data_IF_707403143438
#
_entry.id   IF_707403143438
#
_cell.length_a   1.000
_cell.length_b   1.000
_cell.length_c   1.000
_cell.angle_alpha   90.00
_cell.angle_beta   90.00
_cell.angle_gamma   90.00
#
_symmetry.space_group_name_H-M   'P 1'
#
loop_
_entity.id
_entity.type
_entity.pdbx_description
1 polymer ?
#
# COMPACT_ATOMS: atom_id res chain seq x y z
N UNK A 1 -12.92 -14.88 -9.44
CA UNK A 1 -13.84 -15.60 -8.10
C UNK A 1 -14.16 -14.18 -7.12
N UNK A 2 -14.84 -13.99 -6.31
CA UNK A 2 -14.99 -12.64 -5.67
C UNK A 2 -14.46 -13.33 -4.22
N UNK A 3 -13.27 -13.23 -4.01
CA UNK A 3 -12.73 -13.84 -2.36
C UNK A 3 -12.38 -12.48 -1.83
N UNK A 4 -13.61 -12.36 -1.80
CA UNK A 4 -13.96 -10.72 -0.60
C UNK A 4 -14.44 -10.75 0.32
N UNK A 5 -14.00 -10.69 1.81
CA UNK A 5 -15.00 -10.48 2.70
C UNK A 5 -15.38 -9.16 3.00
N UNK A 6 -16.72 -8.74 3.19
CA UNK A 6 -17.39 -7.81 2.84
C UNK A 6 -17.47 -7.22 3.87
N UNK A 7 -17.38 -5.84 4.18
CA UNK A 7 -17.66 -5.00 5.57
C UNK A 7 -18.80 -4.22 5.77
N UNK A 8 -19.89 -4.85 6.96
CA UNK A 8 -20.96 -4.67 6.86
C UNK A 8 -20.97 -3.60 7.63
N UNK A 9 -22.33 -3.22 7.79
CA UNK A 9 -22.77 -2.22 8.58
C UNK A 9 -22.54 -2.51 9.93
N UNK A 10 -23.17 -3.62 10.06
CA UNK A 10 -22.62 -4.39 11.82
C UNK A 10 -21.10 -4.05 12.08
N UNK A 11 -20.45 -4.64 11.48
CA UNK A 11 -19.18 -4.02 11.98
C UNK A 11 -18.32 -2.81 11.56
N UNK A 12 -19.11 -1.87 11.31
CA UNK A 12 -18.75 -0.42 11.19
C UNK A 12 -19.75 0.04 12.65
N UNK A 13 -21.11 -0.12 13.30
CA UNK A 13 -21.56 0.09 14.34
C UNK A 13 -20.70 -0.45 15.69
N UNK A 14 -19.78 -1.94 15.25
CA UNK A 14 -18.93 -2.55 16.33
C UNK A 14 -17.40 -1.05 16.51
N UNK A 15 -17.33 -0.21 15.14
CA UNK A 15 -15.77 -0.42 15.58
C UNK A 15 -16.30 1.23 16.34
N UNK A 16 -17.63 1.83 15.58
CA UNK A 16 -17.65 3.39 15.80
C UNK A 16 -18.09 4.03 17.02
N UNK A 17 -17.23 4.76 17.62
CA UNK A 17 -17.56 5.16 18.86
C UNK A 17 -18.30 6.79 18.56
N UNK A 18 -19.96 6.06 19.21
CA UNK A 18 -20.66 7.51 18.72
C UNK A 18 -20.54 8.50 20.02
N UNK A 19 -20.74 9.79 20.05
CA UNK A 19 -20.64 10.57 20.93
C UNK A 19 -21.80 11.60 20.65
N UNK A 20 -22.75 12.42 21.65
CA UNK A 20 -23.62 13.22 20.87
C UNK A 20 -22.83 14.50 21.18
N UNK A 21 -23.34 14.87 19.55
CA UNK A 21 -22.14 16.36 18.87
C UNK A 21 -21.49 16.09 18.09
N UNK A 22 -20.87 14.85 17.98
CA UNK A 22 -20.00 14.45 16.68
C UNK A 22 -20.60 14.10 16.02
N UNK A 23 -20.07 13.60 14.67
CA UNK A 23 -20.52 13.11 13.47
C UNK A 23 -19.04 12.12 12.89
N UNK A 24 -19.29 10.94 13.10
CA UNK A 24 -17.93 9.95 12.83
C UNK A 24 -17.89 9.33 11.13
N UNK A 25 -16.90 9.16 11.13
CA UNK A 25 -16.78 8.50 9.38
C UNK A 25 -17.28 7.22 9.18
N UNK A 26 -17.70 6.47 10.36
CA UNK A 26 -18.33 5.61 10.08
C UNK A 26 -19.42 5.14 9.98
N UNK A 27 -20.14 6.23 10.67
CA UNK A 27 -22.05 7.08 10.41
C UNK A 27 -22.26 7.29 9.11
N UNK A 28 -21.01 7.62 7.93
CA UNK A 28 -21.24 8.24 6.74
C UNK A 28 -20.50 7.65 5.45
N UNK A 29 -19.74 6.80 5.96
CA UNK A 29 -19.29 5.78 5.07
C UNK A 29 -19.68 4.99 4.42
N UNK A 30 -19.68 4.64 3.13
CA UNK A 30 -20.16 3.64 1.97
C UNK A 30 -19.76 2.48 2.50
N UNK A 31 -21.00 1.02 2.80
CA UNK A 31 -20.68 -0.35 1.98
C UNK A 31 -21.76 -1.13 1.36
N UNK A 32 -20.94 -2.09 0.85
CA UNK A 32 -21.93 -2.67 0.13
C UNK A 32 -22.74 -3.56 0.71
N UNK A 33 -24.11 -3.31 0.23
CA UNK A 33 -25.23 -4.29 0.75
C UNK A 33 -25.17 -5.80 0.38
N UNK A 34 -26.19 -6.52 1.35
CA UNK A 34 -25.75 -7.95 1.34
C UNK A 34 -25.92 -8.46 0.30
N UNK A 35 -26.77 -8.14 -0.24
CA UNK A 35 -27.74 -9.03 -1.83
C UNK A 35 -27.31 -7.52 -2.99
N UNK A 36 -26.24 -7.00 -3.00
CA UNK A 36 -25.97 -6.04 -4.13
C UNK A 36 -24.69 -6.74 -4.88
N UNK A 37 -24.46 -7.25 -5.77
CA UNK A 37 -23.60 -7.56 -6.50
C UNK A 37 -22.42 -6.46 -6.60
N UNK A 38 -21.33 -6.66 -6.36
CA UNK A 38 -20.19 -6.08 -5.70
C UNK A 38 -19.80 -4.81 -6.81
N UNK A 39 -19.43 -5.38 -7.76
CA UNK A 39 -19.25 -4.50 -8.70
C UNK A 39 -19.86 -3.46 -9.78
N UNK A 40 -21.19 -4.04 -9.53
CA UNK A 40 -22.91 -3.29 -9.89
C UNK A 40 -22.60 -2.11 -8.67
N UNK A 41 -22.31 -2.25 -7.86
CA UNK A 41 -22.30 -1.26 -6.11
C UNK A 41 -21.36 -0.55 -6.21
N UNK A 42 -20.06 -0.65 -6.49
CA UNK A 42 -19.14 -0.13 -6.88
C UNK A 42 -19.29 1.18 -7.64
N UNK A 43 -19.42 0.66 -9.18
CA UNK A 43 -19.60 1.27 -10.23
C UNK A 43 -20.49 2.54 -9.81
N UNK A 44 -21.82 2.47 -9.17
CA UNK A 44 -23.24 3.39 -9.40
C UNK A 44 -23.08 3.95 -7.96
N UNK A 45 -22.24 3.42 -6.71
CA UNK A 45 -22.08 4.71 -5.58
C UNK A 45 -21.34 5.82 -5.73
N UNK A 46 -21.98 6.87 -5.18
CA UNK A 46 -21.00 8.05 -5.10
C UNK A 46 -19.70 8.23 -4.50
N UNK A 47 -19.21 7.27 -4.23
CA UNK A 47 -17.91 7.16 -3.53
C UNK A 47 -16.68 7.26 -4.74
N UNK A 48 -15.83 8.66 -4.13
CA UNK A 48 -14.31 8.85 -5.02
C UNK A 48 -13.48 7.39 -5.10
N UNK A 49 -13.81 6.62 -3.54
CA UNK A 49 -12.82 6.10 -3.44
C UNK A 49 -12.98 4.86 -2.76
N UNK A 50 -12.17 3.77 -3.19
CA UNK A 50 -12.43 2.66 -2.57
C UNK A 50 -11.37 1.85 -2.17
N UNK A 51 -11.65 2.03 -0.27
CA UNK A 51 -10.80 1.52 0.52
C UNK A 51 -10.86 -0.46 0.56
N UNK A 52 -9.97 -1.28 0.54
CA UNK A 52 -9.71 -2.64 0.73
C UNK A 52 -8.49 -2.88 1.46
N UNK A 53 -8.37 -4.07 2.53
CA UNK A 53 -7.30 -4.47 3.14
C UNK A 53 -6.74 -5.99 2.29
N UNK A 54 -5.76 -6.38 2.17
CA UNK A 54 -4.75 -7.45 1.99
C UNK A 54 -3.95 -7.81 3.85
N UNK A 55 -5.06 -8.71 4.25
CA UNK A 55 -4.55 -8.79 5.48
C UNK A 55 -3.50 -10.16 5.73
N UNK A 56 -2.62 -10.27 4.73
CA UNK A 56 -1.21 -10.97 5.00
C UNK A 56 -0.16 -10.77 5.34
N UNK A 57 0.81 -11.93 5.75
CA UNK A 57 2.71 -11.19 5.84
C UNK A 57 2.96 -12.71 5.32
N UNK A 58 2.67 -13.48 4.64
CA UNK A 58 3.15 -14.61 3.70
C UNK A 58 4.33 -13.90 2.92
N UNK A 59 4.36 -12.74 2.12
CA UNK A 59 5.42 -12.41 1.23
C UNK A 59 6.68 -11.79 1.95
N UNK A 60 5.97 -11.55 3.45
CA UNK A 60 7.35 -10.68 4.54
C UNK A 60 8.15 -12.11 4.51
N UNK A 61 7.32 -13.05 5.43
CA UNK A 61 8.00 -13.79 5.65
C UNK A 61 9.03 -14.93 4.29
N UNK A 62 8.07 -14.88 3.44
CA UNK A 62 9.31 -15.49 2.43
C UNK A 62 10.45 -14.97 1.82
N UNK A 63 10.62 -13.20 2.01
CA UNK A 63 11.73 -12.75 2.21
C UNK A 63 12.67 -12.52 3.84
N UNK A 64 12.17 -13.50 4.72
CA UNK A 64 13.00 -13.72 5.83
C UNK A 64 12.48 -12.69 6.67
N UNK A 65 11.36 -11.89 6.52
CA UNK A 65 11.11 -11.01 7.25
C UNK A 65 10.22 -11.36 8.37
N UNK A 66 9.79 -10.43 10.14
CA UNK A 66 9.25 -10.92 10.64
C UNK A 66 7.41 -10.65 10.85
N UNK A 67 6.88 -11.35 10.91
CA UNK A 67 5.00 -11.59 10.43
C UNK A 67 4.76 -10.38 11.66
N UNK A 68 3.58 -9.85 11.00
CA UNK A 68 2.80 -9.16 11.79
C UNK A 68 1.73 -8.46 10.87
N UNK A 69 2.36 -7.83 9.57
CA UNK A 69 1.44 -6.85 8.66
C UNK A 69 0.19 -7.45 8.36
N UNK A 70 -0.51 -8.51 8.28
CA UNK A 70 -1.41 -8.94 8.56
C UNK A 70 -2.68 -8.11 9.62
N UNK A 71 -1.83 -8.34 10.39
CA UNK A 71 -2.76 -7.14 11.15
C UNK A 71 -2.95 -5.48 11.50
N UNK A 72 -2.31 -4.93 10.46
CA UNK A 72 -2.77 -3.52 9.78
C UNK A 72 -4.25 -2.84 9.76
N UNK A 73 -4.76 -3.95 8.91
CA UNK A 73 -6.21 -3.90 8.53
C UNK A 73 -6.91 -3.78 9.50
N UNK A 74 -6.97 -4.41 10.74
CA UNK A 74 -7.77 -4.35 11.92
C UNK A 74 -7.98 -3.20 12.08
N UNK A 75 -6.13 -2.77 12.39
CA UNK A 75 -6.10 -1.62 13.17
C UNK A 75 -6.38 -0.15 12.30
N UNK A 76 -6.04 -0.21 11.36
CA UNK A 76 -6.62 0.66 10.29
C UNK A 76 -8.40 0.96 10.19
N UNK A 77 -9.20 -0.37 10.56
CA UNK A 77 -10.10 0.20 10.60
C UNK A 77 -10.91 0.70 11.42
N UNK A 78 -10.27 0.15 12.98
CA UNK A 78 -10.68 0.75 13.82
C UNK A 78 -10.83 2.06 14.01
N UNK A 79 -9.63 2.70 13.08
CA UNK A 79 -8.45 4.17 13.60
C UNK A 79 -9.75 4.86 12.53
N UNK A 80 -10.05 4.30 11.39
CA UNK A 80 -10.32 5.33 9.78
C UNK A 80 -11.97 5.62 10.66
N UNK A 81 -12.53 4.74 10.62
CA UNK A 81 -14.39 4.89 10.88
C UNK A 81 -14.76 5.92 12.66
N UNK A 82 -13.56 6.27 12.85
CA UNK A 82 -13.38 7.33 14.46
C UNK A 82 -12.77 8.50 13.79
N UNK A 83 -12.48 8.73 12.39
CA UNK A 83 -11.92 9.96 12.14
C UNK A 83 -13.53 10.96 12.44
N UNK A 84 -12.94 12.14 12.59
CA UNK A 84 -14.46 13.31 12.20
C UNK A 84 -14.96 13.39 10.77
N UNK A 85 -16.38 13.41 10.66
CA UNK A 85 -16.85 13.86 9.77
C UNK A 85 -16.99 15.14 9.39
N UNK A 86 -16.71 16.02 8.76
CA UNK A 86 -16.47 17.71 9.08
C UNK A 86 -16.36 18.02 7.57
N UNK A 87 -16.06 19.71 7.89
CA UNK A 87 -16.07 19.82 6.10
C UNK A 87 -14.31 20.19 5.98
N UNK A 88 -13.33 18.95 6.36
CA UNK A 88 -12.48 18.96 5.70
C UNK A 88 -12.18 17.20 5.45
N UNK A 89 -12.75 16.54 6.17
CA UNK A 89 -12.78 15.09 6.20
C UNK A 89 -13.91 14.43 5.73
N UNK A 90 -14.62 13.59 4.69
CA UNK A 90 -15.58 13.58 4.40
C UNK A 90 -16.07 11.69 3.73
N UNK A 91 -16.56 11.31 4.95
CA UNK A 91 -16.55 9.95 4.98
C UNK A 91 -17.44 9.60 3.80
N UNK A 92 -18.65 10.00 3.57
CA UNK A 92 -19.38 9.65 2.34
C UNK A 92 -18.88 9.41 1.02
N UNK A 93 -17.53 10.29 0.73
CA UNK A 93 -16.61 9.85 -0.55
C UNK A 93 -15.56 8.23 -0.65
N UNK A 94 -16.06 7.74 0.76
CA UNK A 94 -15.04 6.24 0.76
C UNK A 94 -15.89 5.35 1.02
N UNK A 95 -15.86 4.49 0.02
CA UNK A 95 -16.84 3.22 0.25
C UNK A 95 -15.87 2.24 0.41
N UNK A 96 -15.82 1.58 1.81
CA UNK A 96 -15.19 0.79 2.17
C UNK A 96 -15.34 -0.99 2.06
N UNK A 97 -14.76 -1.67 1.02
CA UNK A 97 -15.09 -2.80 0.35
C UNK A 97 -14.84 -4.31 1.46
N UNK A 98 -14.02 -3.89 2.21
CA UNK A 98 -13.86 -5.18 3.03
C UNK A 98 -12.32 -5.40 3.07
N UNK A 99 -11.93 -6.51 2.51
CA UNK A 99 -10.90 -7.71 2.76
C UNK A 99 -11.03 -8.30 1.99
N UNK A 100 -9.79 -8.58 1.40
CA UNK A 100 -9.04 -10.70 0.64
C UNK A 100 -9.55 -11.08 1.94
N UNK A 101 -10.27 -12.36 1.44
CA UNK A 101 -10.46 -13.79 2.27
C UNK A 101 -8.88 -14.46 1.47
N UNK A 102 -8.34 -14.25 3.05
CA UNK A 102 -6.79 -15.02 2.88
C UNK A 102 -6.69 -15.68 3.89
N UNK A 103 -7.86 -16.79 4.36
CA UNK A 103 -7.78 -18.11 5.38
C UNK A 103 -7.17 -19.05 4.66
N UNK A 104 -7.55 -19.92 4.39
CA UNK A 104 -6.75 -20.82 3.26
C UNK A 104 -5.83 -20.83 2.85
N UNK A 105 -5.14 -19.52 2.32
CA UNK A 105 -3.77 -18.91 2.11
C UNK A 105 -2.84 -18.63 3.51
N UNK A 106 -3.24 -18.69 4.56
CA UNK A 106 -2.84 -17.80 5.61
C UNK A 106 -2.26 -19.52 6.25
N UNK A 107 -3.51 -20.56 6.51
CA UNK A 107 -3.44 -21.87 7.04
C UNK A 107 -2.31 -22.35 6.24
N UNK A 108 -2.74 -22.31 4.89
CA UNK A 108 -1.65 -22.98 4.15
C UNK A 108 0.09 -22.34 4.79
N UNK A 109 -0.13 -21.62 4.62
CA UNK A 109 1.53 -20.32 4.23
C UNK A 109 2.11 -21.01 6.30
N UNK A 110 0.94 -20.59 7.52
CA UNK A 110 1.55 -21.19 8.55
C UNK A 110 2.47 -22.43 8.90
N UNK A 111 1.78 -23.82 7.82
CA UNK A 111 2.76 -25.30 8.28
C UNK A 111 3.73 -24.81 7.16
N UNK A 112 4.43 -23.87 6.80
CA UNK A 112 5.45 -23.65 6.10
C UNK A 112 6.80 -23.25 6.63
N UNK A 113 8.33 -23.69 6.57
CA UNK A 113 9.14 -23.12 6.87
C UNK A 113 9.94 -22.60 6.07
N UNK A 114 10.31 -21.51 5.92
CA UNK A 114 11.00 -20.34 5.16
C UNK A 114 12.35 -20.69 5.12
N UNK A 115 12.94 -21.42 5.68
CA UNK A 115 14.28 -21.90 5.71
C UNK A 115 14.15 -23.20 4.79
N UNK A 116 13.16 -23.72 4.70
CA UNK A 116 12.96 -25.05 3.67
C UNK A 116 13.37 -24.85 2.38
N UNK A 117 13.94 -24.90 1.27
CA UNK A 117 13.78 -24.17 -0.41
C UNK A 117 11.93 -25.08 -0.73
N UNK A 118 12.13 -26.36 -0.52
CA UNK A 118 11.16 -26.92 -1.17
C UNK A 118 10.09 -25.73 -0.59
N UNK A 119 9.11 -25.27 0.65
CA UNK A 119 8.45 -24.58 1.40
C UNK A 119 8.46 -23.34 1.16
N UNK A 120 9.61 -22.56 0.94
CA UNK A 120 9.60 -20.93 0.42
C UNK A 120 9.34 -21.23 -1.21
N UNK A 121 9.04 -22.01 -1.96
CA UNK A 121 8.80 -22.69 -3.35
C UNK A 121 7.17 -21.99 -3.15
N UNK A 122 6.58 -23.05 -2.03
CA UNK A 122 5.26 -22.93 -1.93
C UNK A 122 4.79 -21.69 -1.56
N UNK A 123 5.52 -21.07 -0.23
CA UNK A 123 5.25 -19.60 -0.26
C UNK A 123 5.07 -18.75 -1.32
N UNK A 124 5.96 -18.74 -2.17
CA UNK A 124 5.98 -18.00 -3.45
C UNK A 124 4.53 -18.35 -4.38
N UNK A 125 4.29 -19.60 -4.53
CA UNK A 125 3.23 -20.19 -5.14
C UNK A 125 1.70 -19.28 -4.46
N UNK A 126 1.95 -19.62 -3.37
CA UNK A 126 0.60 -18.70 -2.42
C UNK A 126 0.44 -17.40 -2.91
N UNK A 127 1.45 -16.69 -2.73
CA UNK A 127 1.68 -15.29 -3.33
C UNK A 127 1.43 -15.12 -4.76
N UNK A 128 1.69 -15.91 -6.08
CA UNK A 128 1.42 -15.80 -7.07
C UNK A 128 -0.34 -15.92 -7.16
N UNK A 129 -0.74 -16.24 -6.03
CA UNK A 129 -2.42 -16.36 -6.20
C UNK A 129 -2.79 -15.50 -5.95
N UNK A 130 -2.35 -14.65 -4.56
CA UNK A 130 -2.88 -13.71 -3.93
C UNK A 130 -1.96 -12.24 -5.01
N UNK A 131 -1.39 -12.31 -6.46
CA UNK A 131 -1.50 -11.54 -6.89
C UNK A 131 -2.44 -11.17 -8.20
N UNK A 132 -3.07 -12.62 -8.25
CA UNK A 132 -3.87 -12.41 -9.15
C UNK A 132 -5.19 -11.69 -8.72
N UNK A 133 -5.59 -11.78 -7.16
CA UNK A 133 -6.83 -11.42 -6.73
C UNK A 133 -6.80 -10.16 -6.51
N UNK A 134 -5.18 -9.63 -5.80
CA UNK A 134 -5.24 -8.39 -5.81
C UNK A 134 -5.15 -7.34 -7.27
N UNK A 135 -4.59 -8.10 -8.32
CA UNK A 135 -4.42 -7.22 -10.03
C UNK A 135 -6.21 -7.27 -10.04
N UNK A 136 -6.78 -8.32 -10.25
CA UNK A 136 -8.59 -8.37 -10.14
C UNK A 136 -8.61 -7.27 -9.46
N UNK A 137 -9.11 -7.40 -8.45
CA UNK A 137 -9.69 -6.45 -7.40
C UNK A 137 -9.03 -4.59 -7.91
N UNK A 138 -8.20 -4.86 -7.99
CA UNK A 138 -7.79 -3.43 -8.59
C UNK A 138 -8.11 -2.85 -9.68
N UNK A 139 -8.03 -3.29 -10.77
CA UNK A 139 -8.52 -3.34 -12.29
C UNK A 139 -9.92 -3.24 -12.03
N UNK A 140 -10.79 -3.87 -10.98
CA UNK A 140 -12.17 -4.23 -11.14
C UNK A 140 -12.69 -2.55 -10.49
N UNK A 141 -11.98 -2.10 -9.72
CA UNK A 141 -12.46 -0.66 -9.04
C UNK A 141 -11.73 0.50 -10.27
N UNK A 142 -10.69 0.48 -10.70
CA UNK A 142 -10.21 1.42 -11.40
C UNK A 142 -11.16 1.55 -12.80
N UNK A 143 -11.64 -0.10 -13.21
CA UNK A 143 -12.55 0.02 -14.45
C UNK A 143 -14.41 0.79 -14.32
N UNK A 144 -14.23 0.83 -12.78
CA UNK A 144 -15.63 1.34 -12.37
C UNK A 144 -15.17 2.71 -12.07
N UNK A 145 -14.60 3.80 -12.47
CA UNK A 145 -14.06 4.93 -12.15
C UNK A 145 -13.76 5.10 -11.40
N UNK A 146 -13.30 4.28 -10.29
CA UNK A 146 -13.05 5.32 -8.76
C UNK A 146 -11.47 4.81 -8.60
N UNK A 147 -10.84 5.26 -7.48
CA UNK A 147 -9.60 5.47 -6.89
C UNK A 147 -9.47 4.01 -5.78
N UNK A 148 -8.35 2.96 -6.23
CA UNK A 148 -8.07 2.47 -5.00
C UNK A 148 -7.05 2.91 -4.26
N UNK A 149 -7.93 2.38 -2.58
CA UNK A 149 -6.92 2.61 -1.70
C UNK A 149 -6.70 1.25 -0.93
N UNK A 150 -5.23 0.95 -0.92
CA UNK A 150 -5.25 -0.43 -0.83
C UNK A 150 -3.87 -0.45 0.54
N UNK A 151 -4.90 -1.38 1.56
CA UNK A 151 -3.93 -1.53 3.19
C UNK A 151 -3.43 -3.01 3.10
N UNK A 152 -1.99 -2.86 3.57
CA UNK A 152 -1.65 -4.61 4.11
C UNK A 152 -0.71 -4.83 2.24
N UNK A 153 -0.79 -6.52 3.05
CA UNK A 153 0.26 -7.15 4.16
C UNK A 153 1.96 -6.60 3.66
N UNK A 154 2.53 -7.24 3.46
CA UNK A 154 3.54 -6.99 2.42
C UNK A 154 3.56 -6.05 1.79
N UNK A 155 5.02 -5.59 0.91
CA UNK A 155 5.37 -4.83 -0.18
C UNK A 155 4.87 -5.91 -1.41
N UNK A 156 4.80 -6.82 -1.52
CA UNK A 156 4.87 -7.89 -2.41
C UNK A 156 3.33 -7.26 -3.06
N UNK A 157 2.71 -6.94 -2.43
CA UNK A 157 1.14 -6.57 -2.80
C UNK A 157 1.59 -5.84 -3.95
N UNK A 158 2.44 -4.62 -4.06
CA UNK A 158 2.83 -3.61 -5.20
C UNK A 158 2.52 -4.51 -6.14
N UNK A 159 2.95 -5.69 -6.76
CA UNK A 159 3.31 -6.29 -8.03
C UNK A 159 1.46 -6.43 -8.34
N UNK A 160 0.61 -6.50 -7.55
CA UNK A 160 -0.79 -6.79 -8.07
C UNK A 160 -1.42 -5.93 -8.00
N UNK A 161 -0.99 -4.47 -7.25
CA UNK A 161 -1.36 -3.03 -7.57
C UNK A 161 -1.30 -2.81 -9.00
N UNK A 162 0.27 -2.87 -8.92
CA UNK A 162 0.57 -2.22 -10.65
C UNK A 162 0.05 -3.41 -11.88
N UNK A 163 0.03 -4.31 -11.70
CA UNK A 163 -0.34 -5.06 -12.99
C UNK A 163 -1.98 -4.64 -12.99
N UNK A 164 -2.82 -5.13 -12.04
CA UNK A 164 -4.32 -4.71 -12.17
C UNK A 164 -4.13 -3.08 -12.18
N UNK A 165 -3.83 -2.30 -12.10
CA UNK A 165 -3.89 -0.85 -12.68
C UNK A 165 -3.44 -1.06 -13.88
N UNK A 166 -1.98 -1.45 -14.38
CA UNK A 166 -1.95 -1.74 -16.00
C UNK A 166 -2.71 -1.93 -16.46
N UNK A 167 -3.21 -2.93 -16.50
CA UNK A 167 -4.43 -4.11 -17.34
C UNK A 167 -5.69 -3.00 -16.90
N UNK A 168 -6.43 -2.20 -15.99
CA UNK A 168 -7.14 -1.65 -16.06
C UNK A 168 -7.08 -0.15 -17.46
N UNK A 169 -5.47 0.14 -17.10
CA UNK A 169 -5.35 1.45 -18.26
C UNK A 169 -4.85 0.94 -19.68
N UNK A 170 -4.80 0.07 -19.91
CA UNK A 170 -4.35 -0.83 -21.21
C UNK A 170 -3.41 -0.51 -21.44
N UNK A 171 -1.83 -0.34 -20.76
CA UNK A 171 -1.06 -0.01 -21.14
C UNK A 171 0.05 0.02 -19.77
N UNK A 172 1.50 -0.42 -19.87
CA UNK A 172 2.10 -0.05 -18.42
C UNK A 172 2.51 1.14 -17.88
N UNK A 173 1.90 1.24 -16.60
CA UNK A 173 1.94 2.68 -15.53
C UNK A 173 3.11 2.67 -14.93
N UNK A 174 3.69 3.60 -13.96
CA UNK A 174 4.60 4.13 -13.20
C UNK A 174 4.51 4.01 -11.83
N UNK A 175 5.44 3.70 -11.20
CA UNK A 175 5.40 4.05 -9.76
C UNK A 175 6.23 4.69 -9.26
N UNK A 176 6.44 5.50 -7.93
CA UNK A 176 6.96 6.03 -6.85
C UNK A 176 6.93 5.75 -5.62
N UNK A 177 8.11 4.74 -4.93
CA UNK A 177 8.02 4.49 -3.86
C UNK A 177 8.77 5.16 -2.57
N UNK A 178 8.31 5.75 -1.65
CA UNK A 178 8.25 5.82 -0.80
C UNK A 178 8.67 4.67 0.51
N UNK A 179 10.20 4.47 0.90
CA UNK A 179 10.69 3.30 0.87
C UNK A 179 12.02 3.53 1.24
N UNK A 180 12.55 2.47 2.68
CA UNK A 180 14.08 2.48 2.70
C UNK A 180 15.00 1.62 1.80
N UNK A 181 14.24 0.73 1.52
CA UNK A 181 14.76 -0.36 0.37
C UNK A 181 14.04 -0.18 -1.10
N UNK A 182 14.72 -0.65 -2.52
CA UNK A 182 14.56 -0.89 -3.62
C UNK A 182 13.33 -1.53 -4.15
N UNK A 183 13.16 -2.71 -2.87
CA UNK A 183 12.29 -4.15 -3.44
C UNK A 183 12.29 -4.21 -4.92
N UNK A 184 13.28 -4.14 -5.41
CA UNK A 184 13.91 -4.41 -6.42
C UNK A 184 15.08 -5.54 -6.77
N UNK A 185 14.69 -6.96 -5.08
CA UNK A 185 15.28 -8.25 -6.04
C UNK A 185 15.10 -8.82 -7.29
N UNK A 186 16.29 -9.76 -7.28
CA UNK A 186 16.54 -11.05 -8.32
C UNK A 186 14.46 -11.22 -8.47
N UNK A 187 14.35 -12.52 -9.59
CA UNK A 187 13.18 -13.05 -9.89
C UNK A 187 13.60 -14.94 -9.41
N UNK A 188 13.40 -14.30 -7.57
CA UNK A 188 14.24 -15.63 -6.99
C UNK A 188 12.57 -16.28 -6.72
N UNK A 189 11.44 -16.26 -6.99
CA UNK A 189 10.62 -16.88 -6.28
C UNK A 189 9.70 -15.36 -5.77
N UNK A 190 8.17 -15.28 -5.75
CA UNK A 190 7.54 -13.96 -5.13
C UNK A 190 7.88 -13.80 -3.82
N UNK A 191 8.51 -12.70 -3.09
CA UNK A 191 8.21 -12.30 -1.53
C UNK A 191 7.94 -10.67 -1.37
N UNK A 192 7.90 -10.08 -0.26
CA UNK A 192 7.83 -8.78 -0.07
C UNK A 192 9.03 -8.18 -1.24
N UNK A 193 10.20 -8.33 -1.29
CA UNK A 193 11.37 -7.53 -1.51
C UNK A 193 11.21 -7.53 -2.84
N UNK A 194 10.58 -8.02 -4.16
CA UNK A 194 10.78 -8.32 -5.09
C UNK A 194 9.58 -7.83 -5.99
N UNK A 195 8.25 -7.74 -5.83
CA UNK A 195 6.97 -6.74 -6.35
C UNK A 195 7.31 -5.96 -7.25
N UNK A 196 8.11 -5.10 -7.65
CA UNK A 196 8.53 -4.31 -8.82
C UNK A 196 9.41 -4.91 -10.20
N UNK A 197 10.42 -5.40 -9.48
CA UNK A 197 11.13 -6.42 -10.37
C UNK A 197 10.49 -7.38 -11.61
N UNK A 198 9.12 -8.02 -10.65
CA UNK A 198 7.94 -8.60 -11.28
C UNK A 198 7.28 -7.98 -12.30
N UNK A 199 6.97 -6.48 -11.59
CA UNK A 199 5.88 -5.84 -12.40
C UNK A 199 6.55 -4.84 -13.80
N UNK A 200 8.34 -4.85 -13.25
CA UNK A 200 9.16 -4.54 -14.91
C UNK A 200 9.86 -5.65 -15.54
N UNK A 201 9.56 -6.42 -15.28
CA UNK A 201 10.15 -7.71 -16.57
C UNK A 201 8.76 -7.83 -16.80
N UNK A 202 7.34 -8.20 -16.37
CA UNK A 202 6.44 -8.78 -17.05
C UNK A 202 5.39 -7.18 -18.25
N UNK A 203 6.53 -6.73 -17.97
CA UNK A 203 6.32 -5.07 -19.26
C UNK A 203 5.11 -3.94 -18.09
N UNK A 204 4.72 -4.44 -16.87
CA UNK A 204 3.50 -3.70 -16.29
C UNK A 204 4.14 -2.41 -16.08
N UNK A 205 5.41 -2.36 -15.35
CA UNK A 205 5.74 -1.17 -15.08
C UNK A 205 7.08 -0.44 -15.46
N UNK A 206 6.60 1.05 -16.22
CA UNK A 206 7.21 1.42 -17.58
C UNK A 206 8.07 2.54 -17.19
N UNK A 207 8.58 2.82 -15.91
CA UNK A 207 9.04 3.64 -14.89
C UNK A 207 9.04 3.86 -13.28
N UNK A 208 10.57 3.24 -12.58
CA UNK A 208 9.92 3.20 -11.31
C UNK A 208 10.97 4.19 -10.50
N UNK A 209 10.66 4.99 -9.73
CA UNK A 209 11.29 6.12 -8.36
C UNK A 209 11.40 5.33 -7.07
N UNK A 210 12.52 5.38 -6.56
CA UNK A 210 12.14 4.90 -5.23
C UNK A 210 12.98 6.47 -4.32
N UNK A 211 12.03 6.78 -3.78
CA UNK A 211 11.98 8.09 -2.61
C UNK A 211 12.60 7.79 -1.59
N UNK A 212 13.92 8.29 -1.14
CA UNK A 212 14.63 7.66 0.45
C UNK A 212 15.01 6.46 0.66
N UNK A 213 15.57 6.05 -0.41
CA UNK A 213 16.43 4.81 0.32
C UNK A 213 17.43 4.94 0.75
N UNK A 214 17.70 3.76 1.39
CA UNK A 214 18.60 3.79 2.79
C UNK A 214 19.90 3.14 2.05
N UNK A 215 21.10 4.12 1.93
CA UNK A 215 22.28 3.51 1.46
C UNK A 215 22.53 2.56 2.08
N UNK A 216 22.45 1.52 3.07
CA UNK A 216 22.76 0.49 4.08
C UNK A 216 21.93 -0.98 4.09
N UNK A 217 20.84 -0.69 2.94
CA UNK A 217 19.45 -1.83 2.63
C UNK A 217 20.21 -2.62 1.26
N UNK A 218 20.67 -1.36 0.44
CA UNK A 218 20.75 -2.23 -0.72
C UNK A 218 22.11 -3.06 -1.15
N UNK A 219 21.67 -4.16 -1.68
CA UNK A 219 23.16 -5.03 -2.18
C UNK A 219 23.93 -4.06 -3.44
N UNK A 220 25.25 -4.79 -3.46
CA UNK A 220 25.50 -4.14 -4.43
C UNK A 220 25.32 -4.60 -6.12
N UNK A 221 24.88 -6.02 -6.24
CA UNK A 221 24.34 -6.33 -7.47
C UNK A 221 23.18 -5.79 -7.83
N UNK A 222 21.98 -5.47 -7.08
CA UNK A 222 20.83 -4.54 -7.34
C UNK A 222 21.04 -3.37 -7.61
N UNK A 223 22.25 -2.41 -7.01
CA UNK A 223 22.64 -1.19 -6.78
C UNK A 223 23.32 -1.13 -8.76
N UNK A 224 24.18 -2.40 -9.44
CA UNK A 224 24.50 -2.65 -9.97
C UNK A 224 23.24 -2.85 -11.46
N UNK A 225 22.27 -3.70 -10.91
CA UNK A 225 21.19 -3.62 -12.23
C UNK A 225 20.50 -2.18 -12.27
N UNK A 226 20.08 -1.34 -11.27
CA UNK A 226 19.52 -0.22 -11.12
C UNK A 226 20.27 0.49 -12.58
N UNK A 227 21.58 0.77 -11.87
CA UNK A 227 22.54 1.46 -12.77
C UNK A 227 22.36 1.18 -14.22
N UNK A 228 21.99 -0.10 -14.78
CA UNK A 228 21.88 -0.40 -15.86
C UNK A 228 20.67 -0.02 -16.58
N UNK A 229 20.07 0.16 -15.76
CA UNK A 229 18.47 0.39 -16.17
C UNK A 229 18.42 2.47 -15.87
N UNK A 230 18.86 3.02 -15.23
CA UNK A 230 18.83 4.00 -15.21
C UNK A 230 17.76 4.84 -16.00
N UNK A 231 17.43 4.51 -17.24
CA UNK A 231 16.00 5.45 -17.64
C UNK A 231 14.82 4.74 -17.81
N UNK A 232 14.79 4.27 -17.04
CA UNK A 232 13.61 3.81 -16.25
C UNK A 232 13.66 3.49 -14.91
N UNK A 233 14.63 3.25 -14.16
CA UNK A 233 14.82 3.36 -12.95
C UNK A 233 15.60 4.24 -12.51
N UNK A 234 14.96 5.12 -11.37
CA UNK A 234 15.90 6.43 -10.61
C UNK A 234 15.62 6.40 -8.74
N UNK A 235 16.40 6.54 -8.40
CA UNK A 235 15.97 6.74 -7.01
C UNK A 235 17.07 7.76 -5.96
N UNK A 236 16.47 8.93 -5.01
CA UNK A 236 17.53 9.44 -4.21
C UNK A 236 17.61 8.81 -3.18
N UNK A 237 18.48 9.29 -2.06
CA UNK A 237 18.79 8.80 -0.70
C UNK A 237 18.23 9.12 0.09
N UNK A 238 17.66 9.05 1.41
CA UNK A 238 17.48 9.16 2.54
C UNK A 238 18.77 10.28 3.53
N UNK A 239 19.93 10.07 3.19
CA UNK A 239 21.15 10.63 3.13
C UNK A 239 21.68 11.22 2.79
N UNK A 240 21.46 11.43 1.27
CA UNK A 240 21.31 13.15 0.38
C UNK A 240 20.77 13.54 1.15
N UNK A 241 19.39 13.59 1.68
CA UNK A 241 18.32 14.80 1.59
C UNK A 241 18.27 15.40 3.19
N UNK A 242 18.42 14.05 4.10
CA UNK A 242 18.34 14.34 5.37
C UNK A 242 19.11 14.87 6.05
N UNK A 243 20.22 13.63 6.38
CA UNK A 243 21.67 13.70 6.44
C UNK A 243 22.56 14.54 6.49
N UNK A 244 23.10 14.23 4.90
CA UNK A 244 24.24 15.09 4.31
C UNK A 244 23.39 16.28 3.85
N UNK A 245 22.26 16.57 3.56
CA UNK A 245 21.55 17.95 2.69
C UNK A 245 22.34 18.06 1.64
N UNK A 246 22.61 17.18 1.10
CA UNK A 246 23.51 17.78 -0.29
C UNK A 246 22.00 17.84 -1.26
N UNK A 247 20.94 17.18 -1.15
CA UNK A 247 19.57 17.55 -1.78
C UNK A 247 18.15 17.89 -1.14
N UNK A 248 17.51 19.05 -1.50
CA UNK A 248 16.56 19.49 -0.98
C UNK A 248 15.13 18.73 -1.25
N UNK A 249 14.52 18.68 -0.12
CA UNK A 249 13.16 17.40 -0.47
C UNK A 249 12.06 17.91 -1.46
N UNK A 250 12.13 19.27 -1.13
CA UNK A 250 10.71 19.71 -2.16
C UNK A 250 11.30 19.35 -4.14
N UNK A 251 12.51 19.83 -4.02
CA UNK A 251 13.32 19.64 -5.40
C UNK A 251 13.58 18.31 -5.88
N UNK A 252 13.49 17.30 -5.02
CA UNK A 252 13.29 15.86 -5.01
C UNK A 252 12.03 15.41 -5.59
N UNK A 253 11.17 16.09 -5.27
CA UNK A 253 9.91 15.47 -5.06
C UNK A 253 9.35 16.40 -6.90
N UNK A 254 9.76 17.26 -7.04
CA UNK A 254 9.83 17.53 -8.50
C UNK A 254 10.50 16.72 -9.35
N UNK A 255 11.71 16.18 -9.04
CA UNK A 255 12.30 15.54 -9.64
C UNK A 255 11.91 14.37 -10.36
N UNK A 256 11.43 14.03 -9.46
CA UNK A 256 10.56 12.35 -9.17
C UNK A 256 9.11 12.16 -9.67
N UNK A 257 8.78 13.41 -9.76
CA UNK A 257 7.11 13.71 -10.24
C UNK A 257 7.53 13.89 -11.86
N UNK A 258 8.42 14.91 -12.10
CA UNK A 258 8.56 14.69 -13.62
C UNK A 258 9.36 13.58 -13.95
N UNK A 259 10.00 12.38 -13.32
CA UNK A 259 10.37 11.55 -14.07
C UNK A 259 9.02 10.48 -14.03
N UNK A 260 8.29 10.56 -13.60
CA UNK A 260 7.01 9.36 -13.67
C UNK A 260 5.98 9.96 -14.06
N UNK A 261 5.33 11.59 -14.28
CA UNK A 261 4.13 12.06 -14.36
C UNK A 261 3.84 11.88 -15.62
N UNK A 262 4.63 11.35 -16.72
CA UNK A 262 4.46 10.95 -18.40
C UNK A 262 3.37 9.79 -18.68
N UNK A 263 2.61 9.20 -17.55
CA UNK A 263 2.02 8.11 -17.15
C UNK A 263 1.21 7.92 -15.81
N UNK A 264 0.14 7.05 -15.94
CA UNK A 264 -0.44 7.45 -14.53
C UNK A 264 0.49 5.89 -13.77
N UNK A 265 0.33 6.42 -12.77
CA UNK A 265 1.57 5.93 -11.71
C UNK A 265 0.87 5.24 -10.24
N UNK A 266 1.25 4.79 -9.74
CA UNK A 266 0.97 4.14 -8.17
C UNK A 266 1.55 5.18 -6.84
N UNK A 267 0.85 5.19 -6.20
CA UNK A 267 1.77 5.57 -4.74
C UNK A 267 1.96 5.02 -3.79
N UNK A 268 3.26 4.37 -3.63
CA UNK A 268 3.66 3.11 -2.96
C UNK A 268 4.26 3.80 -1.46
N UNK A 269 3.61 3.25 -0.27
CA UNK A 269 4.83 3.67 1.26
C UNK A 269 4.81 2.67 1.66
N UNK A 270 5.99 2.85 1.54
CA UNK A 270 6.53 1.75 3.15
C UNK A 270 6.54 2.08 4.09
N UNK A 271 5.94 1.63 5.12
CA UNK A 271 6.39 2.24 6.71
C UNK A 271 7.19 2.19 7.49
N UNK A 272 8.28 1.01 6.61
CA UNK A 272 9.85 1.28 7.33
C UNK A 272 10.30 2.31 6.46
N UNK A 273 10.26 3.18 6.04
CA UNK A 273 10.87 4.19 5.80
C UNK A 273 10.64 5.07 7.21
N UNK A 274 9.85 5.09 7.98
CA UNK A 274 9.39 5.93 8.71
C UNK A 274 10.04 5.67 10.19
N UNK A 275 10.78 6.19 10.95
CA UNK A 275 11.42 5.82 11.91
C UNK A 275 10.42 5.99 13.88
N UNK A 276 10.85 4.38 14.13
CA UNK A 276 9.59 3.70 14.32
C UNK A 276 8.42 3.69 14.97
N UNK A 277 8.48 3.14 13.46
CA UNK A 277 6.59 2.49 13.03
C UNK A 277 7.11 0.95 13.25
N UNK A 278 6.19 0.74 13.54
CA UNK A 278 5.80 -0.92 13.74
C UNK A 278 5.88 -1.57 12.31
N UNK A 279 6.95 -2.42 12.18
CA UNK A 279 7.23 -3.19 10.55
C UNK A 279 8.00 -4.10 10.85
N UNK A 280 7.99 -4.55 9.75
CA UNK A 280 9.29 -5.87 9.79
C UNK A 280 10.62 -5.12 10.06
N UNK A 281 10.62 -4.97 9.20
CA UNK A 281 12.24 -3.94 9.22
C UNK A 281 12.09 -2.75 9.80
N UNK A 282 11.57 -2.32 11.08
CA UNK A 282 11.77 -1.32 11.98
C UNK A 282 13.05 -0.81 11.87
N UNK A 283 13.09 0.78 11.65
CA UNK A 283 13.95 1.85 11.83
C UNK A 283 14.06 2.61 12.36
N UNK A 284 15.27 3.04 13.45
CA UNK A 284 15.11 3.94 14.33
C UNK A 284 15.40 5.67 13.80
N UNK A 285 16.00 5.39 12.19
CA UNK A 285 15.81 6.72 11.29
C UNK A 285 15.00 6.72 10.40
N UNK A 286 14.56 8.07 9.35
CA UNK A 286 13.90 7.95 8.78
C UNK A 286 13.35 9.30 8.54
N UNK A 287 12.60 9.43 7.56
CA UNK A 287 11.94 11.15 7.68
C UNK A 287 10.95 10.55 8.12
N UNK A 288 10.57 12.30 9.09
CA UNK A 288 9.51 12.01 9.51
C UNK A 288 8.04 11.78 9.12
N UNK A 289 7.01 11.45 10.35
CA UNK A 289 5.81 11.56 9.75
C UNK A 289 5.04 12.42 9.12
N UNK A 290 5.51 14.10 9.24
CA UNK A 290 4.90 15.14 8.53
C UNK A 290 5.80 14.66 6.98
N UNK A 291 6.69 14.94 6.51
CA UNK A 291 7.00 14.92 5.56
C UNK A 291 6.94 13.38 4.56
N UNK A 292 6.52 11.84 4.99
CA UNK A 292 5.53 11.30 4.23
C UNK A 292 3.54 11.92 3.80
N UNK A 293 3.32 12.78 4.65
CA UNK A 293 2.35 13.44 4.88
C UNK A 293 2.16 14.03 3.43
N UNK A 294 3.26 15.30 3.66
CA UNK A 294 3.70 16.28 2.84
C UNK A 294 4.04 15.63 0.94
N UNK A 295 4.87 14.64 1.45
CA UNK A 295 4.90 13.45 0.00
C UNK A 295 3.32 12.86 -0.85
N UNK A 296 2.75 12.26 0.16
CA UNK A 296 1.17 11.71 -0.47
C UNK A 296 0.62 12.96 -1.06
N UNK A 297 0.48 13.50 -0.49
CA UNK A 297 -0.50 14.96 -0.44
C UNK A 297 0.00 15.57 -1.61
N UNK A 298 1.58 15.94 -2.06
CA UNK A 298 2.32 16.53 -2.93
C UNK A 298 1.61 15.40 -4.24
N UNK A 299 2.36 14.27 -4.31
CA UNK A 299 2.27 13.21 -5.70
C UNK A 299 0.35 12.93 -5.59
N UNK A 300 -0.41 13.25 -4.68
CA UNK A 300 -1.71 12.53 -4.78
C UNK A 300 -2.54 13.97 -5.95
N UNK A 301 -2.03 15.09 -5.46
CA UNK A 301 -2.42 15.96 -6.16
C UNK A 301 -2.75 15.95 -8.19
N UNK A 302 -1.36 15.16 -8.42
CA UNK A 302 -1.80 14.68 -9.83
C UNK A 302 -2.77 14.15 -10.52
N UNK A 303 -3.13 14.34 -11.73
CA UNK A 303 -4.25 13.35 -11.60
C UNK A 303 -3.93 11.72 -12.91
N UNK A 304 -2.43 11.88 -13.02
CA UNK A 304 -1.93 10.71 -13.11
C UNK A 304 -1.73 9.23 -11.86
N UNK A 305 -1.83 10.26 -10.58
CA UNK A 305 -1.85 9.48 -9.47
C UNK A 305 -3.17 8.62 -8.96
N UNK A 306 -3.28 7.00 -10.15
CA UNK A 306 -3.91 6.23 -9.98
C UNK A 306 -4.53 5.45 -8.64
N UNK A 307 -3.62 5.63 -7.73
CA UNK A 307 -3.91 4.52 -6.31
C UNK A 307 -2.76 4.56 -5.49
N UNK A 308 -3.33 4.40 -4.02
CA UNK A 308 -2.46 4.49 -3.20
C UNK A 308 -2.13 3.02 -2.04
N UNK A 309 -1.35 2.75 -2.18
CA UNK A 309 -0.94 1.71 -1.58
C UNK A 309 -0.06 1.94 -0.14
N UNK A 310 -0.29 1.52 1.22
CA UNK A 310 0.20 1.43 2.46
C UNK A 310 0.64 0.16 3.10
N UNK A 311 1.50 -0.16 2.88
CA UNK A 311 2.30 -1.79 3.43
C UNK A 311 3.15 -1.62 4.71
N UNK A 312 3.85 -3.21 4.93
CA UNK A 312 4.57 -3.71 5.79
C UNK A 312 4.14 -2.90 7.50
N UNK A 313 3.24 -1.86 7.31
CA UNK A 313 2.82 -2.07 8.54
C UNK A 313 2.42 -3.13 9.79
N UNK A 314 2.70 -3.23 10.82
CA UNK A 314 2.81 -4.53 11.62
C UNK A 314 2.25 -4.09 12.68
N UNK A 315 0.95 -3.45 13.04
CA UNK A 315 0.45 -3.17 15.12
C UNK A 315 1.07 -4.70 15.96
N UNK A 316 1.00 -5.51 15.35
CA UNK A 316 1.38 -6.86 16.59
C UNK A 316 2.74 -7.22 16.98
N UNK A 317 3.83 -6.20 16.06
CA UNK A 317 5.30 -5.92 16.54
C UNK A 317 5.25 -4.67 17.36
N UNK A 318 4.22 -3.83 17.52
CA UNK A 318 4.09 -3.10 18.33
C UNK A 318 4.37 -3.02 19.72
N UNK A 319 4.95 -2.28 21.16
CA UNK A 319 4.78 -2.20 22.42
C UNK A 319 2.97 -2.01 22.29
N UNK A 320 3.05 -2.97 23.58
CA UNK A 320 1.37 -3.74 23.84
C UNK A 320 0.56 -2.17 23.87
N UNK A 321 0.97 -1.39 24.49
CA UNK A 321 0.08 0.13 24.80
C UNK A 321 -0.30 0.78 23.46
N UNK A 322 0.55 0.37 22.87
CA UNK A 322 0.81 1.24 21.26
C UNK A 322 0.09 0.57 19.96
N UNK A 323 -0.11 -0.55 19.97
CA UNK A 323 -0.81 -1.31 18.76
C UNK A 323 -1.74 -0.28 17.90
N UNK A 324 -2.35 0.68 18.44
CA UNK A 324 -3.14 1.28 17.78
C UNK A 324 -2.40 2.91 16.98
N UNK A 325 -1.34 2.43 17.41
CA UNK A 325 -0.66 4.26 16.22
C UNK A 325 -0.27 3.95 14.81
N UNK A 326 0.05 2.11 14.45
CA UNK A 326 -0.08 2.35 13.15
C UNK A 326 -0.84 2.60 12.50
N UNK A 327 -2.60 1.88 12.80
CA UNK A 327 -3.70 2.05 12.20
C UNK A 327 -3.86 3.27 11.96
N UNK A 328 -3.84 4.25 13.60
CA UNK A 328 -3.90 5.84 13.41
C UNK A 328 -3.06 6.60 11.79
N UNK A 329 -1.73 6.47 12.72
CA UNK A 329 -0.76 6.94 11.26
C UNK A 329 -1.62 6.44 10.22
N UNK A 330 -1.84 5.31 9.48
CA UNK A 330 -2.07 4.89 8.14
C UNK A 330 -3.53 5.31 8.46
N UNK A 331 -4.49 5.99 9.03
CA UNK A 331 -5.38 6.43 8.82
C UNK A 331 -5.50 8.01 8.35
N UNK A 332 -4.67 8.76 8.93
CA UNK A 332 -4.09 10.30 8.17
C UNK A 332 -3.52 9.85 6.99
N UNK A 333 -2.56 8.98 6.43
CA UNK A 333 -2.05 8.97 5.17
C UNK A 333 -2.96 8.74 4.28
N UNK A 334 -4.20 7.86 4.75
CA UNK A 334 -5.73 8.09 3.87
C UNK A 334 -6.06 9.39 3.60
N UNK A 335 -6.34 9.96 4.89
CA UNK A 335 -6.99 11.42 4.79
C UNK A 335 -6.45 12.17 3.61
N UNK A 336 -4.82 12.26 3.93
CA UNK A 336 -3.94 12.88 3.13
C UNK A 336 -3.93 13.40 1.99
N UNK A 337 -4.55 11.97 1.25
CA UNK A 337 -4.39 11.02 -0.18
C UNK A 337 -5.82 11.91 -0.60
N UNK A 338 -6.95 11.11 0.22
CA UNK A 338 -8.45 11.96 -0.47
C UNK A 338 -8.23 13.37 -0.35
N UNK A 339 -8.06 13.80 0.61
CA UNK A 339 -7.58 15.47 0.58
C UNK A 339 -6.92 16.43 -0.69
N UNK A 340 -5.78 15.26 -1.15
CA UNK A 340 -4.98 15.63 -2.66
C UNK A 340 -5.80 15.97 -3.28
N UNK A 341 -7.06 14.89 -3.76
CA UNK A 341 -7.73 14.92 -5.26
C UNK A 341 -8.66 15.79 -5.03
N UNK A 342 -9.57 16.79 -4.15
CA UNK A 342 -10.48 17.38 -3.41
C UNK A 342 -10.05 18.69 -4.17
N UNK A 343 -8.93 19.11 -4.94
CA UNK A 343 -8.23 20.68 -5.00
C UNK A 343 -8.12 20.91 -6.47
#
# INVERSE_FOLDING_TARGET
>A
MENIIKLTTSDLTKYTSHRSGEIKFGERILTIPQDVPIWQFVKECDADFVLFGIPEDIGVRANFGRSGAASAWESVLKSIVNIQHNKFCKGSKLLILGHIDLADATEAASKLDVNVAADRKKLSSIIDTIDKEVSHIVRSILTAGKTPIIIGGGHNNAYGNIKGTALAKGKPVNAINFDAHTDFRILEGRHSGNGFSYAFEEGFLKKYFIFGLHENYTSKGVMENIKKMSNRIKFNTYEQIAVRREKNFADEMGHALGFIEDEFFGIEIDLDALPNVASSAITPTGFSIETVRQFIHYFGKNKNATYLHICEGAPELAEETNKHLTGKLIAYLITDFIKSKEL
#
